data_IF_823119753971
#
_entry.id   IF_823119753971
#
_cell.length_a   1.000
_cell.length_b   1.000
_cell.length_c   1.000
_cell.angle_alpha   90.00
_cell.angle_beta   90.00
_cell.angle_gamma   90.00
#
_symmetry.space_group_name_H-M   'P 1'
#
loop_
_entity.id
_entity.type
_entity.pdbx_description
1 polymer ?
#
# COMPACT_ATOMS: atom_id res chain seq x y z
N UNK A 1 10.15 7.79 -5.93
CA UNK A 1 8.77 8.19 -5.27
C UNK A 1 9.23 7.77 -3.78
N UNK A 2 8.36 8.17 -2.60
CA UNK A 2 8.57 8.25 -1.08
C UNK A 2 7.25 7.91 -0.63
N UNK A 3 7.33 6.96 0.41
CA UNK A 3 6.09 5.89 0.94
C UNK A 3 6.14 6.28 2.64
N UNK A 4 5.09 6.92 2.67
CA UNK A 4 4.57 7.00 4.70
C UNK A 4 3.08 5.75 4.75
N UNK A 5 3.74 5.08 5.66
CA UNK A 5 2.81 4.48 6.47
C UNK A 5 2.32 4.86 7.74
N UNK A 6 1.09 5.33 7.95
CA UNK A 6 0.39 5.50 9.43
C UNK A 6 -0.57 4.33 9.76
N UNK A 7 -0.79 4.19 11.03
CA UNK A 7 -2.33 3.65 11.15
C UNK A 7 -3.30 3.70 10.65
N UNK A 8 -3.56 4.86 9.36
CA UNK A 8 -4.99 4.65 8.99
C UNK A 8 -4.78 5.27 7.64
N UNK A 9 -3.57 5.69 6.95
CA UNK A 9 -3.16 6.15 5.61
C UNK A 9 -2.11 5.46 5.34
N UNK A 10 -2.12 5.15 4.28
CA UNK A 10 -0.78 4.71 3.08
C UNK A 10 -0.91 6.44 2.30
N UNK A 11 0.58 6.77 2.26
CA UNK A 11 0.79 7.80 1.74
C UNK A 11 1.79 7.80 0.58
N UNK A 12 1.36 8.23 -0.82
CA UNK A 12 2.43 8.59 -1.74
C UNK A 12 3.00 9.32 -2.23
N UNK A 13 4.28 9.85 -2.21
CA UNK A 13 4.99 11.13 -2.91
C UNK A 13 5.77 10.73 -4.29
N UNK A 14 5.05 11.10 -5.12
CA UNK A 14 4.79 10.89 -6.78
C UNK A 14 6.34 11.99 -7.28
N UNK A 15 7.26 11.27 -8.11
CA UNK A 15 8.06 12.22 -9.12
C UNK A 15 7.90 13.28 -9.06
N UNK A 16 6.60 13.66 -9.69
CA UNK A 16 6.42 14.92 -10.43
C UNK A 16 5.58 15.63 -8.95
N UNK A 17 5.47 15.53 -8.00
CA UNK A 17 5.24 16.47 -6.97
C UNK A 17 3.98 16.03 -6.45
N UNK A 18 3.08 15.36 -7.06
CA UNK A 18 1.78 14.82 -6.33
C UNK A 18 1.90 13.88 -4.98
N UNK A 19 1.03 14.15 -4.14
CA UNK A 19 0.76 13.32 -3.38
C UNK A 19 -0.85 12.78 -3.29
N UNK A 20 -0.59 11.44 -2.83
CA UNK A 20 -1.46 10.40 -2.74
C UNK A 20 -2.09 9.72 -1.67
N UNK A 21 -2.72 9.93 -1.19
CA UNK A 21 -3.26 9.08 0.37
C UNK A 21 -4.33 8.35 0.10
N UNK A 22 -3.96 6.87 0.69
CA UNK A 22 -5.34 6.27 0.94
C UNK A 22 -5.70 5.58 2.43
N UNK A 23 -6.84 5.02 2.64
CA UNK A 23 -6.85 4.49 3.84
C UNK A 23 -5.65 2.71 4.16
N UNK A 24 -5.06 2.74 5.17
CA UNK A 24 -4.52 2.01 5.39
C UNK A 24 -5.74 0.83 5.47
N UNK A 25 -6.99 0.31 5.24
CA UNK A 25 -7.94 -0.54 5.41
C UNK A 25 -8.05 -0.95 3.98
N UNK A 26 -7.38 -0.32 3.45
CA UNK A 26 -7.89 -0.63 2.01
C UNK A 26 -6.87 -1.72 1.22
N UNK A 27 -6.25 -2.37 1.99
CA UNK A 27 -5.33 -3.11 2.03
C UNK A 27 -6.08 -4.15 3.05
N UNK A 28 -6.90 -5.66 3.29
CA UNK A 28 -6.67 -5.95 3.84
C UNK A 28 -5.77 -6.55 4.85
N UNK A 29 -4.43 -7.19 4.32
CA UNK A 29 -3.51 -7.43 4.71
C UNK A 29 -2.19 -6.09 5.88
N UNK A 30 -2.16 -4.93 5.31
CA UNK A 30 -1.74 -4.12 5.85
C UNK A 30 -3.03 -4.02 7.09
N UNK A 31 -3.59 -3.90 7.07
CA UNK A 31 -4.92 -3.50 8.01
C UNK A 31 -4.52 -4.57 9.52
N UNK A 32 -4.27 -5.74 8.95
CA UNK A 32 -3.87 -7.09 10.27
C UNK A 32 -2.20 -6.76 10.60
N UNK A 33 -1.15 -6.23 9.55
CA UNK A 33 -0.08 -6.59 9.69
C UNK A 33 0.36 -5.53 10.75
N UNK A 34 1.31 -5.78 11.80
CA UNK A 34 1.96 -5.22 12.23
C UNK A 34 2.56 -4.01 12.12
N UNK A 35 2.97 -3.04 12.68
CA UNK A 35 3.40 -1.50 12.73
C UNK A 35 4.79 -1.98 12.03
N UNK A 36 5.37 -3.09 12.52
CA UNK A 36 6.80 -3.34 12.33
C UNK A 36 6.82 -3.83 10.87
N UNK A 37 5.83 -5.00 10.35
CA UNK A 37 5.90 -5.44 9.38
C UNK A 37 5.28 -3.96 8.17
N UNK A 38 4.83 -3.08 8.33
CA UNK A 38 4.17 -1.80 7.66
C UNK A 38 4.99 -0.84 7.78
N UNK A 39 6.32 -0.70 7.99
CA UNK A 39 7.07 -0.48 8.20
C UNK A 39 8.45 -0.60 7.12
N UNK A 40 8.45 -1.93 7.00
CA UNK A 40 9.54 -3.12 6.21
C UNK A 40 8.52 -3.24 5.09
N UNK A 41 8.88 -2.19 4.12
CA UNK A 41 8.70 -2.63 2.57
C UNK A 41 9.81 -1.82 1.49
N UNK A 42 9.58 -2.12 0.29
CA UNK A 42 10.54 -1.53 -0.75
C UNK A 42 9.50 -1.22 -1.65
N UNK A 43 10.21 0.31 -2.63
CA UNK A 43 9.44 0.16 -3.48
C UNK A 43 10.23 -0.63 -5.10
N UNK A 44 9.00 -0.87 -5.87
CA UNK A 44 9.18 -1.78 -6.81
C UNK A 44 8.91 -0.92 -7.99
N UNK A 45 9.10 -1.56 -9.39
CA UNK A 45 8.82 -1.25 -10.66
C UNK A 45 9.51 0.81 -10.91
N UNK A 46 10.65 0.82 -10.81
CA UNK A 46 10.80 1.78 -10.63
C UNK A 46 9.92 3.07 -10.29
N UNK A 47 9.55 2.76 -8.87
CA UNK A 47 8.72 3.86 -8.21
C UNK A 47 7.32 3.79 -8.38
N UNK A 48 6.49 2.73 -9.37
CA UNK A 48 5.37 2.27 -9.59
C UNK A 48 4.21 1.68 -8.35
N UNK A 49 5.35 0.73 -7.36
CA UNK A 49 4.84 0.12 -6.28
C UNK A 49 5.38 0.44 -5.18
N UNK A 50 4.73 -0.18 -3.94
CA UNK A 50 5.59 -0.42 -2.86
C UNK A 50 5.10 -2.05 -2.56
N UNK A 51 5.93 -2.89 -1.96
CA UNK A 51 6.10 -4.34 -1.68
C UNK A 51 6.46 -4.51 -0.29
N UNK A 52 5.80 -5.36 0.61
CA UNK A 52 5.42 -5.49 1.69
C UNK A 52 5.77 -7.20 1.73
N UNK A 53 7.59 -7.10 2.23
CA UNK A 53 7.69 -9.37 1.82
C UNK A 53 7.24 -9.42 3.26
N UNK A 54 6.85 -8.86 4.69
CA UNK A 54 6.57 -9.81 5.72
C UNK A 54 5.44 -10.08 5.18
N UNK A 55 4.33 -9.69 4.73
CA UNK A 55 2.70 -9.83 4.57
C UNK A 55 2.76 -10.26 2.87
N UNK A 56 3.78 -10.47 1.88
CA UNK A 56 3.08 -10.47 0.59
C UNK A 56 2.33 -9.70 0.05
N UNK A 57 2.50 -8.31 0.09
CA UNK A 57 1.01 -7.38 -0.22
C UNK A 57 2.10 -6.41 -1.39
N UNK A 58 1.25 -5.65 -2.08
CA UNK A 58 2.07 -4.78 -3.29
C UNK A 58 0.71 -3.91 -3.56
N UNK A 59 1.20 -2.52 -2.90
CA UNK A 59 0.63 -1.31 -3.54
C UNK A 59 1.00 -0.83 -4.62
N UNK A 60 -0.09 -0.54 -5.88
CA UNK A 60 0.17 0.24 -6.74
C UNK A 60 0.10 1.75 -6.91
N UNK A 61 0.74 2.57 -7.20
CA UNK A 61 0.26 3.99 -7.51
C UNK A 61 -0.53 4.46 -8.46
N UNK A 62 -0.82 3.39 -9.73
CA UNK A 62 -2.24 3.31 -10.19
C UNK A 62 -3.28 2.97 -9.37
N UNK A 63 -3.02 1.88 -8.61
CA UNK A 63 -4.63 1.75 -7.83
C UNK A 63 -4.93 2.81 -6.88
N UNK A 64 -3.78 3.16 -6.49
CA UNK A 64 -4.22 4.88 -6.00
C UNK A 64 -4.53 5.74 -6.24
N UNK A 65 -4.60 5.89 -7.94
CA UNK A 65 -5.21 6.65 -8.59
C UNK A 65 -6.26 6.34 -9.16
N UNK A 66 -6.86 5.30 -9.49
CA UNK A 66 -7.97 4.66 -9.68
C UNK A 66 -9.17 4.04 -8.48
N UNK A 67 -8.93 4.27 -7.70
CA UNK A 67 -9.94 4.07 -6.39
C UNK A 67 -9.45 2.25 -6.22
N UNK A 68 -9.20 1.47 -6.63
CA UNK A 68 -9.01 -0.02 -6.56
C UNK A 68 -8.70 -0.28 -5.34
N UNK A 69 -9.36 -1.00 -4.34
CA UNK A 69 -8.78 -1.34 -3.26
C UNK A 69 -8.13 -2.87 -3.51
N UNK A 70 -7.12 -3.82 -2.25
CA UNK A 70 -6.95 -4.89 -2.13
C UNK A 70 -7.88 -5.41 -1.33
N UNK A 71 -9.13 -6.30 -1.96
CA UNK A 71 -9.66 -6.82 -1.44
C UNK A 71 -9.42 -7.91 -0.21
N UNK A 72 -9.48 -8.14 0.85
CA UNK A 72 -9.41 -9.60 1.49
C UNK A 72 -9.88 -10.93 0.14
N UNK A 73 -9.63 -12.10 0.22
CA UNK A 73 -9.96 -12.92 -0.75
C UNK A 73 -11.29 -13.91 -0.32
N UNK A 74 -12.12 -13.84 -1.19
CA UNK A 74 -13.72 -14.60 -1.06
C UNK A 74 -13.28 -15.92 -0.75
N UNK A 75 -14.04 -16.32 0.79
CA UNK A 75 -14.08 -17.26 1.04
C UNK A 75 -14.91 -18.14 0.49
N UNK A 76 -14.61 -19.58 -0.37
CA UNK A 76 -15.01 -20.07 -1.19
C UNK A 76 -16.52 -20.49 -0.05
N UNK A 77 -17.57 -20.68 -0.46
CA UNK A 77 -18.53 -21.00 0.38
C UNK A 77 -18.69 -23.01 -0.10
#
# INVERSE_FOLDING_TARGET
MAVEVTKDLITAHLADGRIISVPLAWSWRLSNATPEQRQHFEIIGTGQGVHWPDIDEDISAIGMLTGTPAPPPKQKA
#
